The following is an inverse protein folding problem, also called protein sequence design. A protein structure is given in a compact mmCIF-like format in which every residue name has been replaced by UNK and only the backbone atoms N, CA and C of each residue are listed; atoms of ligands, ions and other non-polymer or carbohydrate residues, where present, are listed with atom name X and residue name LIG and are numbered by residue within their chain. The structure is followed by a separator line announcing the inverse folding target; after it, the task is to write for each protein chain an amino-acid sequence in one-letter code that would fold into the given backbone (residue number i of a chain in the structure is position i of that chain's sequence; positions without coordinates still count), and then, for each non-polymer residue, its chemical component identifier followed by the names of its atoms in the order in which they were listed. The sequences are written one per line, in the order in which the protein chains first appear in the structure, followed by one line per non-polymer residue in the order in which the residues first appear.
data_IF_711897159878
#
_entry.id   IF_711897159878
#
_cell.length_a   1.000
_cell.length_b   1.000
_cell.length_c   1.000
_cell.angle_alpha   90.00
_cell.angle_beta   90.00
_cell.angle_gamma   90.00
#
_symmetry.space_group_name_H-M   'P 1'
#
loop_
_entity.id
_entity.type
_entity.pdbx_description
1 polymer ?
#
# COMPACT_ATOMS: atom_id res chain seq x y z
N UNK A 1 7.63 20.26 2.01
CA UNK A 1 6.23 19.28 2.58
C UNK A 1 6.80 18.41 3.07
N UNK A 2 6.40 18.19 4.49
CA UNK A 2 6.28 17.16 5.73
C UNK A 2 5.55 15.88 5.37
N UNK A 3 6.11 14.95 5.63
CA UNK A 3 5.64 13.43 5.75
C UNK A 3 4.21 13.46 5.74
N UNK A 4 3.82 14.26 6.84
CA UNK A 4 2.61 14.59 7.68
C UNK A 4 1.56 15.15 5.99
N UNK A 5 2.12 15.84 5.59
CA UNK A 5 1.43 16.70 4.35
C UNK A 5 0.97 16.00 3.35
N UNK A 6 2.17 14.55 2.72
CA UNK A 6 1.73 13.87 1.98
C UNK A 6 0.99 13.19 2.76
N UNK A 7 0.52 12.44 3.81
CA UNK A 7 -0.22 11.15 4.49
C UNK A 7 -1.74 11.76 4.04
N UNK A 8 -1.57 13.32 5.05
CA UNK A 8 -3.05 13.69 4.61
C UNK A 8 -3.32 14.01 2.91
N UNK A 9 -2.54 14.24 2.41
CA UNK A 9 -3.09 14.63 0.86
C UNK A 9 -3.38 13.09 0.08
N UNK A 10 -2.55 11.91 0.66
CA UNK A 10 -3.02 10.62 0.17
C UNK A 10 -4.57 10.19 0.53
N UNK A 11 -5.12 10.66 1.95
CA UNK A 11 -5.45 10.09 2.63
C UNK A 11 -7.38 10.93 2.23
N UNK A 12 -7.02 12.37 1.32
CA UNK A 12 -7.60 13.11 0.76
C UNK A 12 -8.21 12.93 -0.35
N UNK A 13 -7.21 12.70 -1.21
CA UNK A 13 -7.01 12.46 -2.72
C UNK A 13 -7.72 10.89 -2.84
N UNK A 14 -7.65 10.08 -2.23
CA UNK A 14 -7.98 8.30 -1.99
C UNK A 14 -9.48 8.33 -1.64
N UNK A 15 -9.62 9.17 -0.52
CA UNK A 15 -11.22 9.28 0.02
C UNK A 15 -12.15 9.83 -1.15
N UNK A 16 -11.38 11.37 -1.69
CA UNK A 16 -11.93 11.91 -2.50
C UNK A 16 -12.62 11.23 -4.26
N UNK A 17 -11.62 10.45 -4.54
CA UNK A 17 -11.67 9.09 -5.24
C UNK A 17 -12.74 8.16 -5.31
N UNK A 18 -12.47 7.26 -4.27
CA UNK A 18 -13.36 6.22 -3.77
C UNK A 18 -14.56 6.90 -3.48
N UNK A 19 -15.02 8.51 -3.36
CA UNK A 19 -16.30 8.99 -3.42
C UNK A 19 -16.89 9.28 -4.87
N UNK A 20 -16.10 9.61 -5.25
CA UNK A 20 -16.48 10.07 -7.21
C UNK A 20 -17.14 8.77 -7.97
N UNK A 21 -15.89 7.28 -7.74
CA UNK A 21 -16.48 5.96 -7.59
C UNK A 21 -17.51 5.90 -7.30
N UNK A 22 -18.05 5.90 -6.24
CA UNK A 22 -18.96 5.30 -5.25
C UNK A 22 -20.27 6.36 -5.67
N UNK A 23 -20.09 7.80 -6.00
CA UNK A 23 -21.75 8.47 -6.58
C UNK A 23 -21.56 7.88 -8.51
N UNK A 24 -20.84 7.48 -8.91
CA UNK A 24 -21.32 6.75 -10.32
C UNK A 24 -21.84 5.36 -10.12
N UNK A 25 -21.61 4.61 -9.69
CA UNK A 25 -21.28 3.32 -9.31
C UNK A 25 -23.61 2.65 -8.66
N UNK A 26 -24.25 4.04 -8.97
CA UNK A 26 -25.23 3.78 -7.75
C UNK A 26 -25.67 2.96 -7.01
N UNK A 27 -24.66 3.09 -5.85
CA UNK A 27 -24.63 2.31 -4.57
C UNK A 27 -24.71 3.49 -3.36
N UNK A 28 -25.18 3.24 -2.60
CA UNK A 28 -25.33 4.55 -1.57
C UNK A 28 -23.35 4.86 -1.02
N UNK A 29 -23.08 6.01 -1.57
CA UNK A 29 -21.78 6.65 -1.03
C UNK A 29 -21.56 6.68 0.00
N UNK A 30 -22.47 7.36 1.05
CA UNK A 30 -21.82 7.58 2.14
C UNK A 30 -21.55 6.34 3.25
N UNK A 31 -22.24 5.18 3.31
CA UNK A 31 -21.81 3.63 4.01
C UNK A 31 -20.38 3.29 3.09
N UNK A 32 -20.38 3.34 1.97
CA UNK A 32 -18.93 3.09 1.01
C UNK A 32 -17.82 4.17 2.07
N UNK A 33 -17.92 5.43 2.18
CA UNK A 33 -17.10 6.17 2.52
C UNK A 33 -16.57 5.98 3.70
N UNK A 34 -17.31 5.42 4.75
CA UNK A 34 -17.64 5.09 6.38
C UNK A 34 -17.20 3.74 6.19
N UNK A 35 -16.99 2.79 4.99
CA UNK A 35 -16.15 1.56 5.30
C UNK A 35 -14.72 1.89 4.86
N UNK A 36 -14.02 2.99 4.21
CA UNK A 36 -13.20 3.63 3.87
C UNK A 36 -12.59 3.90 4.64
N UNK A 37 -13.03 4.94 5.76
CA UNK A 37 -12.88 5.26 6.98
C UNK A 37 -12.17 4.22 7.98
N UNK A 38 -13.56 3.16 8.47
CA UNK A 38 -13.47 2.39 9.08
C UNK A 38 -12.20 1.84 8.88
N UNK A 39 -11.93 1.57 7.57
CA UNK A 39 -10.29 0.07 7.24
C UNK A 39 -9.15 0.85 7.45
N UNK A 40 -9.45 2.26 6.97
CA UNK A 40 -8.51 3.31 7.50
C UNK A 40 -7.30 3.69 8.81
N UNK A 41 -8.58 4.02 9.68
CA UNK A 41 -8.47 4.14 11.18
C UNK A 41 -8.28 2.10 11.90
N UNK A 42 -8.97 1.43 11.46
CA UNK A 42 -8.45 0.32 11.88
C UNK A 42 -7.14 -0.33 11.62
N UNK A 43 -6.89 -0.44 10.05
CA UNK A 43 -5.74 -0.46 9.61
C UNK A 43 -4.73 -0.13 9.28
N UNK A 44 -4.41 1.49 10.22
CA UNK A 44 -3.51 2.47 11.46
C UNK A 44 -3.20 1.62 12.41
N UNK A 45 -3.86 1.30 13.08
CA UNK A 45 -3.66 0.22 14.34
C UNK A 45 -3.46 -0.70 14.15
N UNK A 46 -3.51 -1.34 13.15
CA UNK A 46 -2.79 -2.93 12.94
C UNK A 46 -2.25 -2.69 12.24
N UNK A 47 -1.66 -1.48 11.30
CA UNK A 47 0.21 -1.38 10.81
C UNK A 47 0.69 -1.08 11.98
N UNK A 48 0.42 -0.08 13.07
CA UNK A 48 1.24 0.01 14.12
C UNK A 48 1.44 -0.88 15.16
N UNK A 49 0.42 -2.03 15.38
CA UNK A 49 0.94 -3.24 16.28
C UNK A 49 1.87 -4.56 15.35
N UNK A 50 1.58 -4.39 14.42
CA UNK A 50 2.86 -5.41 13.55
C UNK A 50 3.93 -5.13 13.44
N UNK A 51 4.32 -3.45 13.19
CA UNK A 51 5.73 -2.66 13.46
C UNK A 51 6.03 -3.02 14.84
N UNK A 52 5.37 -3.01 15.82
CA UNK A 52 5.45 -3.23 17.54
C UNK A 52 6.07 -4.96 17.16
N UNK A 53 5.25 -5.72 16.83
CA UNK A 53 5.27 -7.28 17.41
C UNK A 53 6.75 -7.43 16.64
N UNK A 54 6.56 -6.80 15.02
CA UNK A 54 8.16 -6.79 14.12
C UNK A 54 9.32 -6.52 14.71
N UNK A 55 9.69 -5.62 15.53
CA UNK A 55 10.31 -4.75 16.61
C UNK A 55 10.05 -5.07 17.88
N UNK A 56 9.76 -6.32 18.41
CA UNK A 56 9.17 -6.39 19.99
C UNK A 56 10.92 -6.23 21.06
N UNK A 57 11.82 -7.08 20.09
CA UNK A 57 13.04 -6.48 21.00
C UNK A 57 13.08 -5.44 21.60
N UNK A 58 13.38 -4.19 20.74
CA UNK A 58 13.54 -2.84 20.82
C UNK A 58 11.79 -2.19 22.07
N UNK A 59 10.87 -2.91 21.60
CA UNK A 59 9.91 -2.18 22.22
C UNK A 59 9.28 -3.12 23.86
N UNK A 60 9.80 -4.32 24.07
CA UNK A 60 9.80 -4.86 25.30
C UNK A 60 10.55 -3.91 26.18
N UNK A 61 11.73 -3.06 26.05
CA UNK A 61 12.45 -2.59 27.05
C UNK A 61 11.64 -0.58 26.81
N UNK A 62 11.15 -0.75 26.02
CA UNK A 62 10.22 0.80 25.39
C UNK A 62 8.98 1.04 25.50
N UNK A 63 8.00 0.60 26.25
CA UNK A 63 6.72 0.37 25.81
C UNK A 63 5.81 2.15 25.93
N UNK A 64 6.65 2.73 26.16
CA UNK A 64 5.97 3.83 26.41
C UNK A 64 5.95 4.57 24.84
N UNK A 65 7.01 4.01 24.19
CA UNK A 65 7.34 4.14 22.25
C UNK A 65 5.96 3.37 21.50
N UNK A 66 5.48 2.51 22.27
CA UNK A 66 4.54 1.52 21.43
C UNK A 66 3.19 2.02 20.57
N UNK A 67 3.28 2.96 21.55
CA UNK A 67 1.62 3.71 20.72
C UNK A 67 1.73 5.45 20.23
N UNK A 68 3.47 5.66 20.29
CA UNK A 68 4.02 6.63 19.67
C UNK A 68 4.18 6.51 17.89
N UNK A 69 2.44 6.20 17.21
CA UNK A 69 2.30 6.28 15.63
C UNK A 69 3.02 7.55 15.53
N UNK A 70 2.45 8.80 15.68
CA UNK A 70 3.26 9.81 14.64
C UNK A 70 4.63 10.25 14.69
N UNK A 71 5.64 8.72 15.30
CA UNK A 71 6.96 8.85 14.87
C UNK A 71 7.69 8.07 14.00
N UNK A 72 6.17 7.38 13.34
CA UNK A 72 6.71 6.59 12.22
C UNK A 72 6.66 5.19 12.42
N UNK A 73 7.28 4.26 11.80
CA UNK A 73 7.17 2.56 12.37
C UNK A 73 5.61 2.00 12.01
N UNK A 74 4.80 2.23 10.93
CA UNK A 74 4.37 1.05 10.49
C UNK A 74 4.26 0.55 9.56
N UNK A 75 3.80 -1.06 9.77
CA UNK A 75 3.67 -1.76 9.03
C UNK A 75 2.27 -2.14 7.71
N UNK A 76 3.18 -1.81 6.66
CA UNK A 76 1.91 -2.14 5.56
C UNK A 76 0.76 -3.27 5.50
N UNK A 77 1.78 -4.45 5.72
CA UNK A 77 1.70 -5.78 5.51
C UNK A 77 0.15 -5.72 6.53
N UNK A 78 1.06 -5.44 7.61
CA UNK A 78 -0.44 -5.52 8.63
C UNK A 78 -1.47 -4.78 8.48
N UNK A 79 -1.08 -3.64 8.52
CA UNK A 79 -2.23 -2.44 8.43
C UNK A 79 -3.24 -2.77 6.85
N UNK A 80 -2.77 -3.36 5.77
CA UNK A 80 -3.53 -3.85 4.86
C UNK A 80 -4.73 -4.73 5.34
N UNK A 81 -4.01 -6.22 6.09
CA UNK A 81 -4.86 -7.24 6.28
C UNK A 81 -5.72 -6.74 7.38
N UNK A 82 -5.29 -6.04 8.10
CA UNK A 82 -6.49 -5.82 9.46
C UNK A 82 -7.23 -4.27 8.63
N UNK A 83 -7.10 -3.68 7.79
CA UNK A 83 -7.67 -2.96 7.18
C UNK A 83 -8.56 -3.28 6.54
N UNK A 84 -8.51 -4.03 5.60
CA UNK A 84 -9.22 -5.20 4.84
C UNK A 84 -10.09 -5.90 5.95
N UNK A 85 -9.81 -6.71 6.78
CA UNK A 85 -10.95 -7.16 7.84
C UNK A 85 -11.67 -6.09 8.19
N UNK A 86 -11.22 -4.72 8.74
CA UNK A 86 -12.62 -3.56 9.17
C UNK A 86 -13.09 -3.15 7.92
N UNK A 87 -12.38 -3.19 6.69
CA UNK A 87 -14.00 -2.98 5.42
C UNK A 87 -14.79 -4.13 5.17
N UNK A 88 -14.29 -5.10 5.34
CA UNK A 88 -15.29 -6.34 5.29
C UNK A 88 -16.60 -6.70 6.61
N UNK A 89 -15.71 -6.26 7.50
CA UNK A 89 -16.72 -6.00 8.72
C UNK A 89 -17.42 -4.87 9.17
N UNK A 90 -17.26 -3.63 8.12
CA UNK A 90 -18.21 -2.50 8.11
C UNK A 90 -19.19 -2.84 7.18
N UNK A 91 -18.78 -3.57 5.74
CA UNK A 91 -19.60 -3.13 5.15
C UNK A 91 -20.82 -4.67 4.97
N UNK A 92 -20.53 -5.36 5.66
CA UNK A 92 -21.04 -6.69 6.33
C UNK A 92 -22.38 -5.70 6.93
N UNK A 93 -21.90 -5.30 8.07
CA UNK A 93 -22.75 -4.91 9.06
C UNK A 93 -23.33 -3.54 8.19
N UNK A 94 -23.21 -2.68 7.14
CA UNK A 94 -24.38 -1.95 6.78
C UNK A 94 -24.66 -2.66 5.69
N UNK A 95 -24.69 -3.93 5.29
CA UNK A 95 -25.35 -4.61 4.62
C UNK A 95 -25.01 -4.63 3.06
N UNK A 96 -24.14 -3.85 2.90
CA UNK A 96 -23.38 -3.70 1.65
C UNK A 96 -23.18 -4.84 0.78
N UNK A 97 -22.85 -4.71 -0.67
CA UNK A 97 -22.14 -5.92 -1.33
C UNK A 97 -20.74 -5.56 -1.45
N UNK A 98 -20.12 -6.79 -0.38
CA UNK A 98 -18.51 -6.37 0.08
C UNK A 98 -17.68 -6.51 -1.38
N UNK A 99 -17.88 -7.52 -1.93
CA UNK A 99 -16.93 -7.47 -3.51
C UNK A 99 -17.33 -6.37 -4.06
N UNK A 100 -18.20 -5.40 -4.45
CA UNK A 100 -18.34 -4.42 -4.84
C UNK A 100 -17.71 -3.39 -4.57
N UNK A 101 -18.28 -3.29 -3.11
CA UNK A 101 -17.49 -2.12 -2.13
C UNK A 101 -16.07 -2.08 -2.35
N UNK A 102 -15.35 -3.18 -1.99
CA UNK A 102 -13.93 -3.46 -2.55
C UNK A 102 -13.17 -2.60 -3.57
N UNK A 103 -14.09 -3.52 -4.81
CA UNK A 103 -14.24 -2.99 -6.09
C UNK A 103 -13.98 -1.29 -6.46
N UNK A 104 -14.76 -0.71 -5.21
CA UNK A 104 -14.68 0.44 -5.54
C UNK A 104 -13.45 1.61 -4.80
N UNK A 105 -13.29 1.00 -3.51
CA UNK A 105 -12.00 1.37 -2.33
C UNK A 105 -10.97 1.16 -3.61
N UNK A 106 -10.71 0.06 -3.98
CA UNK A 106 -9.04 -0.34 -5.00
C UNK A 106 -8.57 0.82 -5.50
N UNK A 107 -8.84 1.65 -6.08
CA UNK A 107 -8.62 2.78 -7.50
C UNK A 107 -7.88 3.71 -6.02
N UNK A 108 -9.05 4.16 -5.05
CA UNK A 108 -8.73 5.48 -4.06
C UNK A 108 -7.30 4.92 -3.45
N UNK A 109 -7.89 3.56 -2.69
CA UNK A 109 -6.64 3.23 -1.70
C UNK A 109 -4.53 3.12 -2.33
N UNK A 110 -4.93 2.77 -4.11
CA UNK A 110 -3.85 2.78 -4.94
C UNK A 110 -3.04 4.25 -4.79
N UNK A 111 -4.15 4.86 -5.18
CA UNK A 111 -3.46 6.52 -5.46
C UNK A 111 -3.28 6.95 -3.85
N UNK A 112 -3.85 6.51 -2.91
CA UNK A 112 -3.51 6.94 -1.68
C UNK A 112 -2.02 5.95 -1.50
N UNK A 113 -1.67 4.60 -2.44
CA UNK A 113 -0.27 4.42 -1.86
C UNK A 113 0.70 5.30 -2.63
N UNK A 114 0.31 5.59 -3.95
CA UNK A 114 1.17 6.47 -4.98
C UNK A 114 1.72 7.88 -4.00
N UNK A 115 0.78 8.51 -3.23
CA UNK A 115 1.10 9.47 -2.80
C UNK A 115 1.94 9.18 -1.10
N UNK A 116 1.52 7.83 -0.71
CA UNK A 116 2.68 7.92 0.05
C UNK A 116 3.90 6.98 0.14
N UNK A 117 4.11 6.78 -0.94
CA UNK A 117 5.65 6.65 -1.39
C UNK A 117 6.30 7.95 -1.97
N UNK A 118 5.28 9.05 -2.16
CA UNK A 118 6.30 10.41 -2.32
C UNK A 118 6.26 10.91 -1.06
N UNK A 119 5.49 10.76 0.21
CA UNK A 119 5.51 11.11 1.49
C UNK A 119 6.92 10.17 1.91
N UNK A 120 6.83 8.65 1.64
CA UNK A 120 8.29 7.79 2.18
C UNK A 120 9.36 8.77 1.74
N UNK A 121 9.56 9.20 0.50
CA UNK A 121 10.82 10.44 -0.21
C UNK A 121 11.12 11.61 0.58
N UNK A 122 9.85 12.45 1.29
CA UNK A 122 10.03 13.26 1.84
C UNK A 122 10.85 13.32 3.46
N UNK A 123 10.40 11.78 4.03
CA UNK A 123 10.92 11.03 4.93
C UNK A 123 12.27 10.27 5.28
N UNK A 124 12.56 10.40 3.77
CA UNK A 124 13.66 9.36 3.79
C UNK A 124 13.35 8.24 4.29
N UNK A 125 12.44 7.12 4.07
CA UNK A 125 11.88 5.95 4.13
C UNK A 125 12.19 5.19 2.92
N UNK A 126 11.99 3.75 3.31
CA UNK A 126 12.01 2.93 2.15
C UNK A 126 13.17 3.34 1.28
N UNK A 127 14.08 3.59 0.96
CA UNK A 127 15.13 4.33 0.49
C UNK A 127 15.67 3.29 -0.04
N UNK A 128 16.01 3.67 -1.89
CA UNK A 128 16.88 2.53 -2.42
C UNK A 128 18.37 2.16 -2.22
N UNK A 129 18.63 1.33 -2.70
CA UNK A 129 20.07 0.41 -2.99
C UNK A 129 21.20 1.55 -3.10
N UNK A 130 22.17 2.02 -2.37
CA UNK A 130 23.40 2.55 -3.27
C UNK A 130 23.74 2.18 -4.31
N UNK A 131 23.81 2.84 -5.50
CA UNK A 131 24.34 2.35 -7.13
C UNK A 131 25.22 2.97 -7.54
N UNK A 132 26.35 2.47 -8.14
CA UNK A 132 27.56 2.76 -8.71
C UNK A 132 27.85 2.59 -10.18
N UNK A 133 28.71 3.71 -10.87
CA UNK A 133 28.82 3.73 -12.63
C UNK A 133 28.55 2.45 -13.20
N UNK A 134 29.25 1.37 -12.89
CA UNK A 134 29.45 0.23 -13.18
C UNK A 134 28.51 -0.45 -13.49
N UNK A 135 27.42 -0.30 -12.74
CA UNK A 135 26.24 -0.95 -12.35
C UNK A 135 24.90 -0.96 -13.73
N UNK A 136 24.36 -1.43 -13.66
CA UNK A 136 22.99 -1.41 -15.37
C UNK A 136 21.91 -0.56 -14.64
N UNK A 137 21.89 -0.21 -14.04
CA UNK A 137 20.84 0.68 -13.27
C UNK A 137 21.37 2.08 -13.20
N UNK A 138 22.73 2.43 -13.44
CA UNK A 138 23.26 3.92 -13.38
C UNK A 138 22.65 4.66 -13.65
N UNK A 139 21.73 4.88 -15.05
CA UNK A 139 20.80 6.31 -15.31
C UNK A 139 19.55 6.40 -14.77
N UNK A 140 19.47 5.37 -13.42
CA UNK A 140 18.48 5.91 -12.78
C UNK A 140 18.99 6.35 -11.49
N UNK A 141 20.41 6.86 -11.07
CA UNK A 141 21.02 6.96 -10.15
C UNK A 141 20.48 8.32 -9.99
N UNK A 142 19.77 8.80 -8.86
CA UNK A 142 19.78 10.41 -7.94
C UNK A 142 20.36 10.40 -7.07
N UNK A 143 20.53 11.52 -6.93
CA UNK A 143 21.86 11.78 -4.90
C UNK A 143 20.31 12.02 -3.72
N UNK A 144 20.25 10.45 -3.32
CA UNK A 144 19.16 10.92 -2.48
C UNK A 144 19.52 10.43 -0.96
N UNK A 145 19.07 11.06 0.06
CA UNK A 145 19.32 11.00 1.30
C UNK A 145 18.82 9.62 2.12
N UNK A 146 19.16 8.61 2.92
CA UNK A 146 19.11 7.53 3.58
C UNK A 146 17.86 8.08 4.82
N UNK A 147 17.97 6.96 5.76
CA UNK A 147 17.26 7.28 7.13
C UNK A 147 18.45 8.46 8.10
N UNK A 148 19.35 8.37 8.32
CA UNK A 148 20.25 9.71 8.65
C UNK A 148 20.68 10.35 7.86
N UNK A 149 20.17 10.49 6.67
CA UNK A 149 20.42 12.01 6.20
C UNK A 149 22.17 11.94 5.57
N UNK A 150 22.27 10.57 4.82
CA UNK A 150 23.56 10.53 4.26
C UNK A 150 23.13 10.50 3.03
N UNK A 151 23.48 11.34 2.07
CA UNK A 151 22.82 11.43 0.64
C UNK A 151 24.29 10.76 -0.47
N UNK A 152 23.96 9.78 -1.29
CA UNK A 152 24.82 9.04 -2.23
C UNK A 152 23.69 8.48 -3.54
N UNK A 153 24.37 8.54 -4.58
CA UNK A 153 23.89 8.12 -5.71
C UNK A 153 23.07 6.74 -5.27
N UNK A 154 21.98 6.76 -4.98
CA UNK A 154 20.24 5.36 -5.00
C UNK A 154 19.85 5.52 -6.16
N UNK A 155 19.09 4.23 -6.06
CA UNK A 155 18.24 3.78 -7.02
C UNK A 155 16.69 4.54 -6.20
N UNK A 156 16.13 5.39 -7.01
CA UNK A 156 14.87 6.48 -6.40
C UNK A 156 13.48 5.19 -6.33
N UNK A 157 13.95 4.54 -5.36
CA UNK A 157 12.78 3.28 -5.25
C UNK A 157 11.35 3.95 -4.81
N UNK A 158 11.57 5.13 -4.17
CA UNK A 158 10.28 5.62 -3.65
C UNK A 158 9.40 6.43 -5.20
N UNK A 159 10.16 6.89 -5.88
CA UNK A 159 9.29 7.29 -7.12
C UNK A 159 9.09 6.09 -8.05
N UNK A 160 10.13 5.00 -8.21
CA UNK A 160 9.51 4.06 -8.37
C UNK A 160 8.28 3.49 -8.07
N UNK A 161 7.96 3.31 -7.22
CA UNK A 161 6.82 2.93 -6.04
C UNK A 161 5.79 3.81 -6.49
N UNK A 162 5.69 5.22 -6.37
CA UNK A 162 4.99 6.15 -6.80
C UNK A 162 4.16 6.27 -8.24
N UNK A 163 5.45 5.96 -9.10
CA UNK A 163 5.05 5.77 -10.39
C UNK A 163 4.21 4.24 -11.30
N UNK A 164 4.67 3.16 -10.13
CA UNK A 164 4.11 2.22 -10.24
C UNK A 164 2.74 2.24 -9.81
N UNK A 165 2.47 2.61 -8.23
CA UNK A 165 1.15 2.31 -8.27
C UNK A 165 0.09 3.61 -8.73
N UNK A 166 0.60 4.42 -9.29
CA UNK A 166 -0.30 5.72 -9.92
C UNK A 166 -0.59 4.94 -11.81
N UNK A 167 0.52 4.21 -12.49
CA UNK A 167 0.15 3.21 -12.83
C UNK A 167 -1.07 2.04 -12.73
N UNK A 168 -0.90 1.15 -11.64
CA UNK A 168 -1.88 0.48 -11.21
C UNK A 168 -3.39 0.96 -11.13
N UNK A 169 -3.31 2.81 -10.42
CA UNK A 169 -4.46 3.56 -10.11
C UNK A 169 -4.95 3.26 -11.97
N UNK A 170 -4.19 4.32 -12.60
CA UNK A 170 -4.60 4.54 -13.85
C UNK A 170 -5.34 3.16 -15.04
N UNK A 171 -4.88 2.62 -14.39
CA UNK A 171 -5.15 1.00 -14.94
C UNK A 171 -6.24 0.71 -14.83
N UNK A 172 -6.55 0.46 -13.38
CA UNK A 172 -8.15 0.14 -12.45
C UNK A 172 -9.21 0.72 -12.66
N UNK A 173 -8.61 2.21 -13.34
CA UNK A 173 -9.78 3.36 -13.72
C UNK A 173 -10.49 2.93 -15.05
N UNK A 174 -9.13 2.38 -16.05
CA UNK A 174 -9.81 2.42 -17.24
C UNK A 174 -10.02 0.84 -17.43
N UNK A 175 -10.49 -0.20 -16.57
CA UNK A 175 -10.86 -1.46 -16.79
C UNK A 175 -12.13 -1.45 -15.78
N UNK A 176 -12.84 -0.45 -15.08
CA UNK A 176 -13.69 0.06 -14.11
C UNK A 176 -15.32 -0.37 -14.77
N UNK A 177 -15.50 0.10 -16.24
CA UNK A 177 -16.70 -0.42 -17.29
C UNK A 177 -16.32 -1.55 -17.31
N UNK A 178 -15.50 -2.29 -18.01
CA UNK A 178 -14.91 -4.09 -18.86
C UNK A 178 -15.31 -5.00 -17.27
N UNK A 179 -14.94 -4.27 -16.57
CA UNK A 179 -15.23 -5.61 -15.14
C UNK A 179 -16.05 -5.74 -14.33
N UNK A 180 -17.08 -4.25 -14.63
CA UNK A 180 -18.14 -3.99 -13.63
C UNK A 180 -18.71 -5.38 -13.19
N UNK A 181 -18.91 -6.21 -14.41
CA UNK A 181 -20.14 -7.59 -14.34
C UNK A 181 -19.15 -8.38 -13.30
N UNK A 182 -17.83 -8.83 -12.66
CA UNK A 182 -17.10 -9.76 -12.06
C UNK A 182 -16.77 -9.08 -10.95
N UNK A 183 -17.99 -8.78 -9.72
CA UNK A 183 -17.21 -8.31 -8.29
C UNK A 183 -16.55 -8.65 -7.52
N UNK A 184 -15.34 -7.60 -7.19
CA UNK A 184 -14.47 -7.98 -6.07
C UNK A 184 -13.05 -8.43 -7.54
N UNK A 185 -13.14 -8.81 -8.89
CA UNK A 185 -12.14 -8.79 -9.45
C UNK A 185 -11.01 -7.38 -9.82
N UNK A 186 -11.93 -6.46 -9.56
CA UNK A 186 -10.70 -4.87 -9.38
C UNK A 186 -10.04 -5.05 -8.34
N UNK A 187 -10.67 -5.27 -7.09
CA UNK A 187 -9.77 -5.46 -5.97
C UNK A 187 -8.48 -6.76 -5.97
N UNK A 188 -9.16 -7.53 -6.72
CA UNK A 188 -8.12 -8.76 -6.49
C UNK A 188 -6.95 -8.32 -7.58
N UNK A 189 -7.17 -8.02 -8.56
CA UNK A 189 -6.47 -6.86 -9.74
C UNK A 189 -5.19 -6.36 -8.96
N UNK A 190 -5.91 -5.15 -7.84
CA UNK A 190 -5.26 -4.15 -7.37
C UNK A 190 -3.91 -5.21 -6.50
N UNK A 191 -4.93 -5.90 -5.42
CA UNK A 191 -3.51 -6.71 -4.84
C UNK A 191 -2.77 -7.33 -5.50
N UNK A 192 -2.99 -8.44 -6.33
CA UNK A 192 -2.50 -8.69 -7.47
C UNK A 192 -0.84 -7.92 -7.91
N UNK A 193 -1.47 -6.97 -8.55
CA UNK A 193 -0.51 -5.96 -9.19
C UNK A 193 0.44 -4.97 -8.64
N UNK A 194 -0.29 -4.50 -7.62
CA UNK A 194 0.23 -3.66 -6.51
C UNK A 194 1.71 -4.57 -5.50
N UNK A 195 1.10 -6.34 -5.54
CA UNK A 195 1.86 -6.70 -4.57
C UNK A 195 3.40 -7.31 -5.55
N UNK A 196 2.75 -7.29 -6.70
CA UNK A 196 3.67 -7.97 -7.78
C UNK A 196 5.07 -6.76 -7.90
N UNK A 197 4.49 -5.36 -7.81
CA UNK A 197 5.54 -4.04 -7.90
C UNK A 197 5.95 -3.91 -6.65
N UNK A 198 5.78 -4.50 -5.40
CA UNK A 198 6.14 -4.16 -4.42
C UNK A 198 7.20 -5.21 -4.15
N UNK A 199 7.40 -6.84 -4.83
CA UNK A 199 8.05 -7.89 -4.65
C UNK A 199 9.16 -7.33 -5.58
N UNK A 200 9.32 -6.60 -6.79
CA UNK A 200 10.04 -6.02 -7.84
C UNK A 200 10.72 -4.98 -7.01
N UNK A 201 9.97 -4.08 -6.66
CA UNK A 201 10.83 -2.93 -5.64
C UNK A 201 11.56 -3.36 -4.82
N UNK A 202 11.44 -4.48 -3.77
CA UNK A 202 11.70 -5.10 -2.73
C UNK A 202 13.25 -5.48 -3.01
N UNK A 203 13.86 -5.59 -4.46
CA UNK A 203 15.14 -5.80 -5.07
C UNK A 203 16.15 -4.26 -5.15
N UNK A 204 15.15 -3.21 -5.55
CA UNK A 204 15.74 -1.85 -5.13
C UNK A 204 16.33 -1.13 -3.81
N UNK A 205 15.21 -1.97 -2.87
CA UNK A 205 15.67 -0.82 -1.56
C UNK A 205 16.83 -1.34 -0.80
N UNK A 206 17.64 -0.37 -0.20
CA UNK A 206 18.49 0.07 0.49
C UNK A 206 18.41 -0.40 2.05
N UNK A 207 16.85 0.37 2.81
CA UNK A 207 16.74 0.09 4.23
C UNK A 207 16.58 -1.47 4.94
N UNK A 208 17.25 -1.28 5.92
CA UNK A 208 17.45 -2.28 6.79
C UNK A 208 15.86 -2.88 6.78
N UNK A 209 15.47 -4.42 6.57
CA UNK A 209 14.41 -5.37 7.33
C UNK A 209 14.83 -6.46 7.53
N UNK A 210 13.77 -7.45 8.06
CA UNK A 210 14.05 -8.92 8.50
C UNK A 210 14.15 -10.01 6.85
N UNK A 211 15.48 -10.28 6.85
CA UNK A 211 15.25 -11.19 5.89
C UNK A 211 14.94 -12.75 6.16
N UNK A 212 14.29 -13.40 4.77
CA UNK A 212 14.07 -15.16 4.92
C UNK A 212 14.94 -15.66 3.73
N UNK A 213 16.21 -15.99 4.17
CA UNK A 213 17.14 -16.30 3.22
C UNK A 213 17.32 -15.48 2.59
N UNK A 214 17.76 -14.91 1.34
CA UNK A 214 17.98 -13.98 0.22
C UNK A 214 16.71 -12.82 -0.10
N UNK A 215 15.72 -13.01 0.82
CA UNK A 215 14.31 -12.26 0.19
C UNK A 215 14.19 -11.79 1.88
N UNK A 216 13.57 -10.33 1.44
CA UNK A 216 12.89 -9.48 2.25
C UNK A 216 11.79 -10.02 3.04
N UNK A 217 11.23 -10.47 4.05
CA UNK A 217 9.81 -10.61 4.88
C UNK A 217 8.84 -10.00 3.86
N UNK A 218 8.99 -8.29 3.75
CA UNK A 218 8.31 -8.22 3.02
C UNK A 218 7.42 -8.26 0.95
N UNK A 219 8.51 -8.72 0.76
CA UNK A 219 8.91 -9.46 -0.48
C UNK A 219 8.06 -11.11 -0.54
N UNK A 220 8.23 -11.95 0.63
CA UNK A 220 7.59 -13.11 0.96
C UNK A 220 6.41 -12.69 0.82
N UNK A 221 5.54 -11.34 1.64
CA UNK A 221 4.46 -10.97 1.67
C UNK A 221 3.44 -10.73 0.54
N UNK A 222 4.44 -9.95 0.09
CA UNK A 222 4.26 -9.82 -1.69
C UNK A 222 3.61 -10.92 -2.69
N UNK A 223 4.62 -11.35 -2.21
CA UNK A 223 4.60 -12.85 -3.09
C UNK A 223 3.41 -13.74 -3.16
N UNK A 224 3.09 -13.80 -1.91
CA UNK A 224 1.91 -14.77 -1.17
C UNK A 224 0.61 -13.86 -1.67
N UNK A 225 0.22 -12.82 -1.36
CA UNK A 225 -0.32 -11.69 -1.91
C UNK A 225 -1.15 -11.49 -3.41
N UNK A 226 0.15 -11.71 -4.02
CA UNK A 226 0.13 -11.27 -5.44
C UNK A 226 -0.52 -12.65 -6.07
N UNK A 227 0.09 -13.84 -5.70
CA UNK A 227 -0.18 -15.11 -5.98
C UNK A 227 -1.56 -15.82 -5.50
N UNK A 228 -2.19 -15.32 -4.51
CA UNK A 228 -3.18 -15.56 -3.49
C UNK A 228 -4.76 -14.73 -4.45
N UNK A 229 -4.03 -13.68 -4.79
CA UNK A 229 -4.88 -12.61 -5.74
C UNK A 229 -5.17 -13.28 -6.94
N UNK A 230 -4.16 -13.87 -8.05
CA UNK A 230 -3.92 -14.25 -9.16
C UNK A 230 -5.01 -15.41 -9.24
N UNK A 231 -4.50 -16.40 -8.32
CA UNK A 231 -5.95 -17.97 -7.70
C UNK A 231 -6.70 -17.54 -8.02
N UNK A 232 -7.10 -16.46 -6.79
CA UNK A 232 -8.54 -15.81 -7.02
C UNK A 232 -9.48 -15.35 -8.28
N UNK A 233 -8.18 -14.35 -9.09
CA UNK A 233 -8.83 -13.91 -10.52
C UNK A 233 -8.95 -15.39 -11.24
N UNK A 234 -8.36 -16.67 -11.67
CA UNK A 234 -8.47 -17.46 -12.20
C UNK A 234 -9.50 -18.52 -11.87
N UNK A 235 -9.78 -18.85 -10.62
CA UNK A 235 -11.09 -19.32 -10.14
C UNK A 235 -12.59 -18.33 -11.00
N UNK A 236 -12.40 -17.07 -10.40
CA UNK A 236 -13.52 -16.27 -10.96
C UNK A 236 -13.91 -16.20 -12.42
N UNK A 237 -12.80 -16.27 -12.82
CA UNK A 237 -12.87 -16.47 -14.99
C UNK A 237 -13.38 -18.23 -14.95
N UNK A 238 -13.25 -19.12 -14.82
CA UNK A 238 -13.92 -20.34 -14.90
C UNK A 238 -15.49 -20.86 -14.46
N UNK A 239 -15.86 -19.62 -13.48
CA UNK A 239 -17.40 -19.38 -13.32
C UNK A 239 -18.54 -18.12 -13.81
#
# INVERSE_FOLDING_TARGET
MTYFSWMTLAIVCGLGLTWFQARQSGLPFVPILDTALAALVVGIVGARAGYVALNWAYFYEHLDKAIQWWRGGLDWYTGFAVGLAGAVAYARRERLPVRNTLDLLAPGLTLGCALGWLGCLAANCAYGAPIWPDQPLWFLAADLPDAYGLAEPRIPAQLLGAAWALSVTCFLLLIARRWSSLPGARFALFVCLYSAGLFALGFTRGDQTLMIGSLRLEQVAAAVMAVAAAMYLAFRRQR
#
